data_IF_345098666778
#
_entry.id   IF_345098666778
#
_cell.length_a   1.000
_cell.length_b   1.000
_cell.length_c   1.000
_cell.angle_alpha   90.00
_cell.angle_beta   90.00
_cell.angle_gamma   90.00
#
_symmetry.space_group_name_H-M   'P 1'
#
loop_
_entity.id
_entity.type
_entity.pdbx_description
1 polymer ?
#
# COMPACT_ATOMS: atom_id res chain seq x y z
N UNK A 1 14.93 -1.53 7.02
CA UNK A 1 15.22 -0.71 5.38
C UNK A 1 14.88 0.84 6.30
N UNK A 2 13.77 0.88 6.44
CA UNK A 2 13.27 2.37 6.90
C UNK A 2 14.53 3.37 7.42
N UNK A 3 14.74 2.89 8.64
CA UNK A 3 15.73 3.45 9.53
C UNK A 3 17.24 3.66 9.00
N UNK A 4 17.36 2.81 8.26
CA UNK A 4 18.98 3.16 8.25
C UNK A 4 18.74 3.51 6.66
N UNK A 5 17.60 3.84 5.28
CA UNK A 5 17.66 5.07 4.05
C UNK A 5 17.68 6.35 4.97
N UNK A 6 16.86 6.77 6.22
CA UNK A 6 16.71 7.95 6.89
C UNK A 6 17.78 8.48 7.35
N UNK A 7 19.13 7.71 8.07
CA UNK A 7 20.31 7.73 8.74
C UNK A 7 20.93 8.60 7.42
N UNK A 8 20.95 7.66 6.50
CA UNK A 8 21.55 7.43 5.07
C UNK A 8 21.93 9.02 4.35
N UNK A 9 20.52 9.45 4.30
CA UNK A 9 19.76 10.95 3.65
C UNK A 9 20.04 11.58 4.73
N UNK A 10 20.19 11.29 6.17
CA UNK A 10 20.52 12.89 6.70
C UNK A 10 21.80 13.15 7.18
N UNK A 11 22.80 11.70 6.53
CA UNK A 11 24.27 11.90 6.46
C UNK A 11 24.41 12.73 5.27
N UNK A 12 24.43 12.24 4.04
CA UNK A 12 23.98 13.53 3.19
C UNK A 12 23.50 14.64 3.41
N UNK A 13 22.70 14.83 3.71
CA UNK A 13 22.03 16.46 3.88
C UNK A 13 22.60 17.31 4.79
N UNK A 14 23.82 16.39 5.85
CA UNK A 14 24.63 17.23 6.40
C UNK A 14 26.00 17.44 6.13
N UNK A 15 26.15 17.33 4.96
CA UNK A 15 27.47 17.35 4.44
C UNK A 15 27.00 18.05 3.22
N UNK A 16 25.97 18.24 2.65
CA UNK A 16 25.15 18.78 1.45
C UNK A 16 26.65 18.22 -0.06
N UNK A 17 27.25 17.74 0.47
CA UNK A 17 27.71 16.52 -0.78
C UNK A 17 27.47 15.15 -1.30
N UNK A 18 27.20 15.07 -2.37
CA UNK A 18 27.12 13.72 -2.71
C UNK A 18 28.16 12.96 -3.29
N UNK A 19 29.53 12.42 -2.88
CA UNK A 19 30.65 12.23 -3.67
C UNK A 19 30.28 11.23 -4.56
N UNK A 20 30.78 11.24 -5.88
CA UNK A 20 30.89 9.77 -6.33
C UNK A 20 30.67 8.18 -5.78
N UNK A 21 31.84 8.14 -4.68
CA UNK A 21 31.89 6.86 -4.10
C UNK A 21 30.57 6.96 -3.39
N UNK A 22 29.70 7.96 -2.13
CA UNK A 22 28.46 8.02 -2.18
C UNK A 22 27.15 7.97 -2.90
N UNK A 23 27.49 8.18 -4.21
CA UNK A 23 26.52 7.97 -5.08
C UNK A 23 26.43 6.18 -5.31
N UNK A 24 28.04 5.88 -5.60
CA UNK A 24 27.89 4.29 -5.70
C UNK A 24 27.60 3.25 -4.66
N UNK A 25 27.65 3.88 -3.31
CA UNK A 25 27.40 3.40 -2.22
C UNK A 25 25.91 3.41 -1.85
N UNK A 26 25.17 3.84 -2.41
CA UNK A 26 23.62 4.50 -2.39
C UNK A 26 22.77 3.72 -3.60
N UNK A 27 23.13 3.59 -4.78
CA UNK A 27 23.48 2.88 -5.86
C UNK A 27 23.10 1.44 -5.59
N UNK A 28 24.31 0.64 -4.73
CA UNK A 28 24.45 -0.58 -4.37
C UNK A 28 23.21 -0.69 -3.40
N UNK A 29 23.38 0.29 -2.26
CA UNK A 29 22.42 -0.13 -1.13
C UNK A 29 20.98 -0.80 -1.56
N UNK A 30 20.36 0.67 -2.43
CA UNK A 30 19.03 0.19 -3.36
C UNK A 30 18.97 -0.89 -4.43
N UNK A 31 20.04 -1.22 -4.52
CA UNK A 31 20.53 -2.48 -5.54
C UNK A 31 20.26 -3.95 -4.36
N UNK A 32 20.97 -3.71 -3.62
CA UNK A 32 20.64 -5.01 -2.33
C UNK A 32 19.41 -4.60 -1.59
N UNK A 33 18.91 -3.71 -1.28
CA UNK A 33 17.28 -3.92 -0.67
C UNK A 33 16.41 -4.20 -1.94
N UNK A 34 16.80 -3.63 -3.07
CA UNK A 34 15.87 -3.80 -4.39
C UNK A 34 14.24 -3.87 -3.55
N UNK A 35 13.93 -2.93 -3.93
CA UNK A 35 12.51 -2.38 -3.05
C UNK A 35 11.77 -2.53 -4.18
N UNK A 36 10.35 -2.94 -3.45
CA UNK A 36 9.21 -3.31 -4.31
C UNK A 36 9.05 -1.83 -4.61
N UNK A 37 7.75 -2.02 -5.82
CA UNK A 37 7.76 -0.79 -6.40
C UNK A 37 6.69 0.33 -5.25
N UNK A 38 6.11 0.34 -4.41
CA UNK A 38 5.37 0.53 -3.59
C UNK A 38 6.33 1.71 -2.49
N UNK A 39 7.54 1.32 -2.60
CA UNK A 39 8.31 1.81 -1.44
C UNK A 39 8.96 2.78 -2.07
N UNK A 40 9.33 2.67 -3.44
CA UNK A 40 10.18 3.29 -4.19
C UNK A 40 9.07 5.00 -4.19
N UNK A 41 8.31 5.41 -4.42
CA UNK A 41 7.37 6.30 -3.76
C UNK A 41 7.60 6.68 -2.48
N UNK A 42 7.32 6.15 -1.11
CA UNK A 42 8.25 6.76 0.21
C UNK A 42 9.99 6.87 0.04
N UNK A 43 10.42 6.29 -0.61
CA UNK A 43 11.75 6.50 -0.44
C UNK A 43 12.21 7.84 -1.47
N UNK A 44 11.94 8.37 -2.26
CA UNK A 44 11.63 9.65 -2.60
C UNK A 44 10.99 10.44 -1.94
N UNK A 45 9.96 10.44 -1.34
CA UNK A 45 9.24 11.46 -0.31
C UNK A 45 9.77 11.76 1.12
N UNK A 46 10.49 10.69 1.34
CA UNK A 46 11.65 10.77 2.58
C UNK A 46 12.55 11.26 2.08
N UNK A 47 13.15 11.46 1.39
CA UNK A 47 14.64 12.59 0.59
C UNK A 47 14.27 13.92 0.68
N UNK A 48 12.39 14.37 0.25
CA UNK A 48 12.33 15.45 0.06
C UNK A 48 12.17 16.16 1.79
N UNK A 49 11.09 14.84 2.13
CA UNK A 49 10.51 15.39 3.43
C UNK A 49 11.92 15.40 4.58
N UNK A 50 12.48 14.45 4.58
CA UNK A 50 14.27 14.82 5.35
C UNK A 50 14.75 16.31 4.91
N UNK A 51 14.33 16.29 3.97
CA UNK A 51 15.61 17.74 3.18
C UNK A 51 14.77 18.76 4.11
N UNK A 52 13.60 19.14 3.72
CA UNK A 52 12.72 20.50 4.10
C UNK A 52 13.13 20.47 6.12
N UNK A 53 13.62 19.73 6.81
CA UNK A 53 13.79 19.31 8.11
C UNK A 53 15.81 20.12 8.11
N UNK A 54 16.31 20.08 7.27
CA UNK A 54 17.75 21.16 6.98
C UNK A 54 17.59 22.58 5.85
N UNK A 55 16.40 22.81 5.53
CA UNK A 55 16.06 24.37 5.00
C UNK A 55 17.12 24.65 5.68
N UNK A 56 17.63 26.38 5.81
CA UNK A 56 18.30 27.28 6.42
C UNK A 56 18.19 28.74 5.51
N UNK A 57 18.27 29.85 6.43
CA UNK A 57 17.86 30.98 5.82
C UNK A 57 19.15 31.74 4.38
N UNK A 58 20.46 30.22 4.38
CA UNK A 58 21.55 30.61 3.23
C UNK A 58 20.71 29.64 1.67
N UNK A 59 20.91 30.70 0.97
CA UNK A 59 20.31 30.29 -0.83
C UNK A 59 21.20 29.22 -1.07
N UNK A 60 22.30 29.99 -0.85
CA UNK A 60 23.22 28.66 -1.48
C UNK A 60 23.52 27.18 -1.05
N UNK A 61 22.73 27.46 0.12
CA UNK A 61 23.13 25.95 1.55
C UNK A 61 21.78 25.43 0.62
N UNK A 62 20.93 25.87 0.62
CA UNK A 62 19.06 25.52 -0.01
C UNK A 62 19.57 24.94 -1.40
N UNK A 63 20.22 25.52 -2.33
CA UNK A 63 20.84 24.96 -3.48
C UNK A 63 21.57 23.70 -3.47
N UNK A 64 22.23 23.32 -3.00
CA UNK A 64 23.19 22.33 -2.26
C UNK A 64 22.53 21.28 -2.04
N UNK A 65 21.46 21.52 -0.94
CA UNK A 65 20.20 20.39 0.12
C UNK A 65 19.80 19.95 -1.41
N UNK A 66 18.89 20.71 -2.60
CA UNK A 66 17.87 20.26 -4.06
C UNK A 66 18.96 19.73 -4.78
N UNK A 67 20.41 19.98 -4.70
CA UNK A 67 21.21 18.80 -5.59
C UNK A 67 21.26 17.57 -5.09
N UNK A 68 21.37 17.63 -3.54
CA UNK A 68 21.93 16.44 -2.78
C UNK A 68 20.33 15.61 -3.07
N UNK A 69 19.48 16.19 -2.69
CA UNK A 69 17.99 15.10 -3.28
C UNK A 69 18.16 14.95 -4.73
N UNK A 70 18.15 15.80 -5.61
CA UNK A 70 18.42 15.28 -7.27
C UNK A 70 19.39 13.91 -7.41
N UNK A 71 20.64 14.23 -6.62
CA UNK A 71 21.55 12.80 -6.79
C UNK A 71 20.97 11.53 -5.80
N UNK A 72 20.45 11.72 -4.83
CA UNK A 72 19.09 10.47 -4.09
C UNK A 72 18.32 10.03 -5.47
N UNK A 73 17.88 10.70 -5.92
CA UNK A 73 16.49 11.04 -7.13
C UNK A 73 17.02 9.65 -8.08
N UNK A 74 18.03 10.65 -8.33
CA UNK A 74 19.07 9.74 -9.74
C UNK A 74 19.65 8.17 -9.32
N UNK A 75 20.24 8.28 -8.29
CA UNK A 75 20.23 6.65 -7.61
C UNK A 75 19.50 6.08 -7.69
N UNK A 76 17.89 6.08 -7.25
CA UNK A 76 16.66 5.51 -6.97
C UNK A 76 16.60 4.72 -8.39
N UNK A 77 16.26 6.38 -8.98
CA UNK A 77 16.05 5.96 -10.58
C UNK A 77 16.51 5.04 -11.46
N UNK A 78 18.08 5.01 -10.94
CA UNK A 78 18.98 3.86 -12.02
C UNK A 78 19.41 2.70 -11.31
N UNK A 79 18.91 2.95 -9.69
CA UNK A 79 19.11 1.55 -9.77
C UNK A 79 17.89 0.85 -9.69
N UNK A 80 16.97 1.24 -9.61
CA UNK A 80 15.03 0.84 -9.39
C UNK A 80 14.17 0.80 -10.55
N UNK A 81 14.42 1.61 -11.30
CA UNK A 81 13.53 2.26 -12.06
C UNK A 81 14.04 2.05 -14.02
N UNK A 82 13.09 1.97 -14.95
CA UNK A 82 13.70 1.68 -16.20
C UNK A 82 12.75 2.71 -16.69
N UNK A 83 12.76 3.10 -18.27
CA UNK A 83 12.34 3.97 -18.91
C UNK A 83 10.90 2.86 -19.70
N UNK A 84 9.96 3.55 -19.29
CA UNK A 84 8.43 3.39 -19.32
C UNK A 84 8.12 2.75 -21.31
N UNK A 85 8.62 3.86 -22.07
CA UNK A 85 8.99 3.70 -23.52
C UNK A 85 10.47 4.12 -24.20
N UNK A 86 11.36 3.64 -24.16
CA UNK A 86 12.83 3.43 -24.61
C UNK A 86 12.60 4.50 -25.46
N UNK A 87 12.11 4.70 -26.72
CA UNK A 87 11.90 5.23 -28.13
C UNK A 87 11.40 6.78 -27.54
N UNK A 88 10.97 7.11 -26.69
CA UNK A 88 9.42 8.59 -26.66
C UNK A 88 8.80 8.34 -27.21
N UNK A 89 7.80 9.39 -27.35
CA UNK A 89 6.56 9.59 -28.35
C UNK A 89 6.61 10.85 -29.12
N UNK A 90 7.87 11.75 -28.44
CA UNK A 90 7.69 13.19 -28.93
C UNK A 90 9.17 13.81 -28.87
N UNK A 91 9.43 14.83 -29.19
CA UNK A 91 10.95 15.51 -29.35
C UNK A 91 10.68 16.07 -27.64
N UNK A 92 11.98 16.41 -26.95
CA UNK A 92 12.15 17.16 -25.66
C UNK A 92 12.48 18.19 -26.41
N UNK A 93 11.41 19.34 -26.07
CA UNK A 93 11.60 20.75 -25.73
C UNK A 93 12.18 21.37 -24.74
N UNK A 94 13.29 21.64 -24.48
CA UNK A 94 13.87 22.45 -23.06
C UNK A 94 13.05 23.71 -22.31
N UNK A 95 13.36 24.26 -23.19
CA UNK A 95 12.35 25.99 -23.20
C UNK A 95 10.85 26.00 -22.94
N UNK A 96 10.41 24.77 -23.69
CA UNK A 96 8.73 24.20 -22.94
C UNK A 96 8.31 24.23 -21.87
N UNK A 97 9.33 22.86 -21.61
CA UNK A 97 9.24 22.28 -20.01
C UNK A 97 9.71 23.17 -19.05
N UNK A 98 10.77 24.07 -19.28
CA UNK A 98 11.10 25.12 -18.34
C UNK A 98 9.62 26.00 -18.21
N UNK A 99 9.59 26.74 -19.20
CA UNK A 99 8.58 27.55 -18.80
C UNK A 99 7.34 26.61 -17.87
N UNK A 100 6.67 25.73 -18.57
CA UNK A 100 5.56 25.01 -17.84
C UNK A 100 6.08 24.93 -16.10
N UNK A 101 7.51 24.09 -15.75
CA UNK A 101 8.15 23.84 -14.69
C UNK A 101 8.13 25.62 -13.42
N UNK A 102 7.51 26.82 -14.21
CA UNK A 102 7.82 28.04 -13.79
C UNK A 102 6.60 28.07 -13.23
N UNK A 103 5.53 27.72 -14.04
CA UNK A 103 4.43 27.59 -13.63
C UNK A 103 3.63 27.31 -11.78
N UNK A 104 4.31 25.84 -12.52
CA UNK A 104 3.92 24.78 -10.93
C UNK A 104 4.55 25.43 -9.74
N UNK A 105 5.95 25.70 -9.89
CA UNK A 105 6.94 26.41 -9.15
C UNK A 105 6.24 28.02 -8.40
N UNK A 106 5.35 28.55 -9.15
CA UNK A 106 4.63 29.77 -8.63
C UNK A 106 4.07 29.63 -7.34
N UNK A 107 2.91 28.32 -7.42
CA UNK A 107 2.18 28.33 -7.04
C UNK A 107 2.94 27.59 -5.10
N UNK A 108 1.77 28.13 -4.47
CA UNK A 108 1.75 27.56 -2.62
C UNK A 108 2.15 26.35 -2.69
N UNK A 109 0.92 25.37 -3.53
CA UNK A 109 0.69 24.24 -3.36
C UNK A 109 0.19 23.76 -5.23
N UNK A 110 0.59 22.27 -5.11
CA UNK A 110 0.10 21.87 -6.70
C UNK A 110 -1.37 21.04 -6.62
N UNK A 111 -2.45 21.88 -6.36
CA UNK A 111 -3.69 21.08 -6.25
C UNK A 111 -4.00 20.16 -7.44
N UNK A 112 -4.98 19.58 -7.34
CA UNK A 112 -5.77 17.95 -7.95
C UNK A 112 -5.92 18.67 -9.57
N UNK A 113 -6.36 19.94 -10.04
CA UNK A 113 -6.04 20.03 -11.37
C UNK A 113 -5.10 20.49 -12.29
N UNK A 114 -3.75 20.81 -10.85
CA UNK A 114 -2.71 21.31 -11.72
C UNK A 114 -2.02 19.86 -11.64
N UNK A 115 -2.47 18.87 -10.85
CA UNK A 115 -1.71 17.87 -11.00
C UNK A 115 -2.34 17.09 -12.26
N UNK A 116 -3.77 17.32 -12.34
CA UNK A 116 -3.73 16.46 -13.92
C UNK A 116 -3.49 17.17 -14.52
N UNK A 117 -3.21 18.60 -15.18
CA UNK A 117 -2.25 19.20 -16.03
C UNK A 117 -0.86 18.80 -16.41
N UNK A 118 -0.33 18.52 -15.26
CA UNK A 118 1.27 17.97 -15.01
C UNK A 118 1.00 16.93 -15.55
N UNK A 119 0.25 15.83 -15.03
CA UNK A 119 0.56 14.03 -16.02
C UNK A 119 0.07 14.49 -17.49
N UNK A 120 -1.11 15.37 -17.61
CA UNK A 120 -1.46 15.02 -19.64
C UNK A 120 0.08 15.78 -20.14
N UNK A 121 0.64 16.91 -19.40
CA UNK A 121 1.31 17.41 -20.26
C UNK A 121 2.59 16.78 -20.41
N UNK A 122 3.15 15.28 -19.65
CA UNK A 122 3.93 14.53 -19.85
C UNK A 122 3.83 13.34 -20.40
N UNK A 123 2.13 12.98 -20.68
CA UNK A 123 1.84 12.33 -21.23
C UNK A 123 1.98 12.28 -22.83
N UNK A 124 1.56 13.84 -23.17
CA UNK A 124 2.00 13.93 -24.50
C UNK A 124 3.62 14.87 -24.94
N UNK A 125 4.19 14.32 -23.43
CA UNK A 125 5.66 14.88 -24.33
C UNK A 125 6.71 14.03 -23.57
N UNK A 126 6.32 12.74 -23.94
CA UNK A 126 7.67 11.64 -23.63
C UNK A 126 8.75 11.60 -24.33
N UNK A 127 10.20 11.75 -23.79
CA UNK A 127 10.71 12.47 -24.94
C UNK A 127 11.43 10.72 -24.86
N UNK A 128 12.44 10.68 -26.07
CA UNK A 128 13.11 9.42 -26.04
C UNK A 128 14.26 9.48 -24.39
N UNK A 129 14.61 8.22 -24.13
CA UNK A 129 15.13 7.33 -22.79
C UNK A 129 16.21 7.68 -22.18
N UNK A 130 16.94 8.68 -23.14
CA UNK A 130 18.18 9.69 -22.75
C UNK A 130 18.26 11.04 -22.36
N UNK A 131 17.17 11.37 -22.64
CA UNK A 131 16.69 12.90 -22.92
C UNK A 131 15.93 12.41 -20.99
N UNK A 132 15.40 11.48 -20.60
CA UNK A 132 15.25 11.09 -19.57
C UNK A 132 15.36 12.14 -17.85
N UNK A 133 17.24 12.24 -17.85
CA UNK A 133 18.19 12.36 -16.77
C UNK A 133 18.14 13.88 -17.24
N UNK A 134 18.13 14.30 -18.36
CA UNK A 134 17.98 15.71 -18.38
C UNK A 134 17.00 16.74 -18.16
N UNK A 135 15.92 15.77 -18.37
CA UNK A 135 14.39 16.45 -17.73
C UNK A 135 14.33 16.54 -16.27
N UNK A 136 14.86 15.36 -15.66
CA UNK A 136 14.76 15.50 -14.39
C UNK A 136 15.75 16.56 -13.87
N UNK A 137 17.28 16.41 -14.28
CA UNK A 137 17.43 17.98 -13.76
C UNK A 137 17.12 19.26 -14.26
N UNK A 138 16.56 19.30 -15.23
CA UNK A 138 15.78 20.54 -15.46
C UNK A 138 14.47 21.16 -14.49
N UNK A 139 14.06 19.66 -13.83
CA UNK A 139 12.85 19.81 -12.50
C UNK A 139 14.02 20.69 -11.63
N UNK A 140 15.02 19.78 -11.17
CA UNK A 140 15.95 20.59 -9.66
C UNK A 140 16.27 21.97 -10.22
N UNK A 141 16.77 22.25 -11.60
CA UNK A 141 17.53 23.32 -11.59
C UNK A 141 16.18 24.62 -11.33
N UNK A 142 15.07 24.49 -12.16
CA UNK A 142 13.91 25.49 -12.05
C UNK A 142 13.76 25.26 -10.36
N UNK A 143 13.15 24.33 -9.53
CA UNK A 143 13.33 24.19 -8.35
C UNK A 143 14.02 25.33 -7.81
N UNK A 144 15.41 25.23 -7.91
CA UNK A 144 16.71 25.57 -7.27
C UNK A 144 16.64 27.35 -7.39
N UNK A 145 16.24 27.73 -9.29
CA UNK A 145 15.97 29.04 -9.35
C UNK A 145 14.63 29.65 -8.67
N UNK A 146 13.68 29.00 -8.11
CA UNK A 146 12.77 28.96 -7.53
C UNK A 146 12.40 29.39 -5.71
N UNK A 147 14.13 29.55 -5.18
CA UNK A 147 14.01 29.44 -4.09
C UNK A 147 14.09 30.82 -3.25
N UNK A 148 13.78 31.16 -2.36
CA UNK A 148 13.14 32.43 -1.79
C UNK A 148 13.58 32.50 -0.65
N UNK A 149 13.88 33.41 0.19
CA UNK A 149 14.27 33.76 1.83
C UNK A 149 13.75 33.54 2.71
N UNK A 150 12.30 32.86 2.71
CA UNK A 150 11.31 32.66 2.92
C UNK A 150 11.26 31.22 3.24
N UNK A 151 11.23 30.67 4.68
CA UNK A 151 11.84 29.20 4.59
C UNK A 151 9.82 28.21 4.46
N UNK A 152 8.95 28.99 4.58
CA UNK A 152 7.83 28.15 4.54
C UNK A 152 7.48 28.25 3.07
N UNK A 153 7.91 29.16 2.23
CA UNK A 153 7.77 29.32 0.73
C UNK A 153 8.65 28.02 0.06
N UNK A 154 10.00 27.88 1.20
CA UNK A 154 10.85 26.67 0.41
C UNK A 154 10.62 25.58 0.66
N UNK A 155 9.72 24.93 2.02
CA UNK A 155 9.02 24.28 1.77
C UNK A 155 8.22 23.90 1.45
N UNK A 156 7.23 24.24 0.47
CA UNK A 156 6.02 24.29 -0.36
C UNK A 156 6.81 24.06 -1.18
N UNK A 157 8.28 24.82 -1.85
CA UNK A 157 8.66 24.06 -3.10
C UNK A 157 9.11 23.20 -3.56
N UNK A 158 9.81 22.71 -1.88
CA UNK A 158 10.22 20.92 -1.61
C UNK A 158 8.87 20.12 -1.87
N UNK A 159 8.07 20.48 -1.39
CA UNK A 159 6.64 19.84 -1.82
C UNK A 159 6.55 19.64 -2.76
N UNK A 160 6.37 21.08 -3.76
CA UNK A 160 5.80 20.86 -5.27
C UNK A 160 6.96 20.26 -6.03
N UNK A 161 8.03 20.55 -6.06
CA UNK A 161 9.33 19.89 -6.67
C UNK A 161 9.16 17.77 -6.54
N UNK A 162 8.59 17.29 -5.36
CA UNK A 162 8.54 15.80 -4.81
C UNK A 162 7.17 15.59 -5.81
N UNK A 163 5.99 16.53 -5.95
CA UNK A 163 5.32 16.12 -6.50
C UNK A 163 5.28 16.10 -8.52
N UNK A 164 5.95 16.90 -8.73
CA UNK A 164 6.35 17.55 -10.47
C UNK A 164 7.34 16.01 -10.63
N UNK A 165 8.33 15.56 -9.81
CA UNK A 165 9.33 14.57 -10.11
C UNK A 165 8.43 12.98 -9.64
N UNK A 166 7.05 13.19 -8.77
CA UNK A 166 6.27 11.78 -9.23
C UNK A 166 5.60 11.91 -10.22
N UNK A 167 5.19 12.93 -10.84
CA UNK A 167 4.41 12.72 -12.26
C UNK A 167 5.49 12.59 -13.25
N UNK A 168 6.27 12.83 -12.88
CA UNK A 168 7.61 11.87 -14.03
C UNK A 168 7.87 10.77 -13.70
N UNK A 169 8.37 10.48 -12.80
CA UNK A 169 8.35 8.66 -12.29
C UNK A 169 7.17 8.16 -13.03
N UNK A 170 5.84 8.49 -12.22
CA UNK A 170 4.83 7.64 -12.75
C UNK A 170 4.63 7.50 -14.42
N UNK A 171 4.77 8.54 -15.09
CA UNK A 171 4.41 9.07 -16.72
C UNK A 171 5.75 8.23 -17.34
N UNK A 172 6.56 8.65 -17.27
CA UNK A 172 7.74 8.04 -17.96
C UNK A 172 8.81 6.97 -17.39
N UNK A 173 8.85 6.53 -16.51
CA UNK A 173 9.63 5.53 -16.11
C UNK A 173 8.42 4.47 -15.50
N UNK A 174 8.98 3.54 -15.08
CA UNK A 174 8.58 2.27 -14.84
C UNK A 174 9.53 1.65 -13.39
N UNK A 175 8.91 1.03 -12.36
CA UNK A 175 9.80 0.12 -11.77
C UNK A 175 10.42 -1.19 -12.61
N UNK A 176 11.63 -1.49 -12.01
CA UNK A 176 12.11 -2.51 -12.53
C UNK A 176 11.20 -3.51 -11.63
N UNK A 177 11.49 -4.67 -12.72
CA UNK A 177 10.49 -6.31 -12.22
C UNK A 177 11.16 -6.55 -10.68
N UNK A 178 10.35 -6.46 -9.50
CA UNK A 178 10.56 -6.98 -8.34
C UNK A 178 11.29 -8.35 -8.21
N UNK A 179 12.32 -8.85 -7.74
CA UNK A 179 12.30 -10.00 -7.34
C UNK A 179 12.92 -10.33 -5.68
N UNK A 180 12.13 -11.48 -5.45
CA UNK A 180 12.11 -11.60 -4.07
C UNK A 180 13.98 -12.57 -3.20
N UNK A 181 14.52 -11.80 -3.28
CA UNK A 181 16.13 -12.50 -3.17
C UNK A 181 16.39 -12.94 -2.12
N UNK A 182 15.62 -12.89 -0.68
CA UNK A 182 15.76 -13.84 0.28
C UNK A 182 16.08 -14.82 -0.25
N UNK A 183 16.36 -15.93 0.58
CA UNK A 183 16.79 -17.48 0.40
C UNK A 183 15.34 -17.73 1.97
N UNK A 184 14.49 -18.12 1.49
CA UNK A 184 13.66 -18.52 2.52
C UNK A 184 14.12 -19.89 2.94
N UNK A 185 13.50 -20.19 3.88
CA UNK A 185 13.30 -22.42 4.18
C UNK A 185 11.86 -22.19 3.93
N UNK A 186 11.55 -22.80 2.66
CA UNK A 186 9.97 -22.95 2.32
C UNK A 186 9.49 -24.13 2.75
N UNK A 187 10.36 -25.38 3.40
CA UNK A 187 9.89 -26.80 4.33
C UNK A 187 9.27 -26.20 5.52
N UNK A 188 8.98 -25.17 5.65
CA UNK A 188 8.25 -24.61 7.20
C UNK A 188 7.01 -24.67 7.05
N UNK A 189 5.94 -24.73 8.02
CA UNK A 189 4.42 -24.89 7.92
C UNK A 189 3.64 -23.75 7.90
N UNK A 190 2.31 -23.77 7.51
CA UNK A 190 1.53 -22.54 7.13
C UNK A 190 1.65 -21.45 8.12
N UNK A 191 1.62 -21.71 9.33
CA UNK A 191 1.68 -21.28 10.28
C UNK A 191 3.09 -19.95 10.09
N UNK A 192 4.18 -20.93 10.44
CA UNK A 192 5.34 -20.19 9.94
C UNK A 192 5.42 -18.99 8.83
N UNK A 193 5.42 -19.97 7.87
CA UNK A 193 4.83 -18.92 6.26
C UNK A 193 3.97 -17.98 6.55
N UNK A 194 2.92 -17.97 7.16
CA UNK A 194 2.00 -16.43 7.82
C UNK A 194 3.02 -15.57 8.17
N UNK A 195 3.75 -16.11 9.41
CA UNK A 195 5.06 -15.36 9.86
C UNK A 195 5.66 -14.88 8.82
N UNK A 196 6.01 -15.01 7.88
CA UNK A 196 6.92 -14.64 7.10
C UNK A 196 6.62 -13.82 5.89
N UNK A 197 5.30 -14.05 5.39
CA UNK A 197 4.14 -13.26 5.25
C UNK A 197 4.46 -11.62 5.76
N UNK A 198 3.60 -11.63 6.93
CA UNK A 198 4.26 -10.55 7.94
C UNK A 198 5.06 -10.00 8.00
N UNK A 199 6.37 -10.75 8.28
CA UNK A 199 7.88 -10.22 8.24
C UNK A 199 8.02 -9.39 6.76
N UNK A 200 7.65 -10.00 5.74
CA UNK A 200 8.04 -9.82 4.35
C UNK A 200 6.55 -7.97 4.15
N UNK A 201 5.61 -7.74 4.67
CA UNK A 201 4.96 -7.10 4.29
C UNK A 201 5.37 -5.44 4.90
N UNK A 202 6.05 -5.31 3.85
CA UNK A 202 6.72 -3.80 3.89
C UNK A 202 5.92 -2.63 3.59
N UNK A 203 4.67 -2.67 3.23
CA UNK A 203 3.03 -2.06 3.01
C UNK A 203 2.49 -1.72 4.04
N UNK A 204 3.06 -2.35 4.91
CA UNK A 204 1.83 -2.47 6.64
C UNK A 204 2.13 -1.06 6.86
N UNK A 205 1.20 -0.67 7.53
CA UNK A 205 1.13 1.38 8.02
C UNK A 205 1.66 0.79 9.77
N UNK A 206 2.57 1.56 10.23
CA UNK A 206 3.05 1.88 11.72
C UNK A 206 1.91 2.08 12.07
N UNK A 207 1.53 1.84 13.77
CA UNK A 207 0.94 2.45 14.85
C UNK A 207 1.38 4.18 15.33
N UNK A 208 0.76 4.63 15.58
CA UNK A 208 1.17 6.19 15.94
C UNK A 208 1.80 7.25 14.41
N UNK A 209 2.13 6.27 13.85
CA UNK A 209 3.59 6.58 12.52
C UNK A 209 2.34 7.31 11.06
N UNK A 210 1.53 5.96 10.80
CA UNK A 210 0.93 5.82 9.40
C UNK A 210 -0.74 5.95 9.98
N UNK A 211 -1.09 5.62 11.09
CA UNK A 211 -2.41 5.85 11.67
C UNK A 211 -2.43 5.99 13.03
N UNK A 212 -3.69 6.46 13.75
CA UNK A 212 -3.90 6.72 15.11
C UNK A 212 -5.48 6.14 15.21
N UNK A 213 -5.41 5.12 16.25
CA UNK A 213 -6.78 4.80 16.32
C UNK A 213 -7.23 4.67 18.04
N UNK A 214 -8.40 5.28 18.04
CA UNK A 214 -9.08 5.34 19.43
C UNK A 214 -9.87 3.80 19.67
N UNK A 215 -9.13 3.26 20.54
CA UNK A 215 -9.73 1.35 20.94
C UNK A 215 -11.09 2.03 21.55
N UNK A 216 -11.64 2.89 22.79
CA UNK A 216 -11.95 3.05 23.41
C UNK A 216 -12.19 2.02 24.27
N UNK A 217 -13.24 1.68 25.34
CA UNK A 217 -13.45 0.53 26.34
C UNK A 217 -14.47 -0.79 25.58
N UNK A 218 -13.39 -1.49 26.57
CA UNK A 218 -13.76 -3.30 25.68
C UNK A 218 -14.95 -3.74 26.44
N UNK A 219 -15.90 -4.31 25.65
CA UNK A 219 -17.27 -4.91 25.58
C UNK A 219 -17.38 -6.28 25.84
N UNK A 220 -18.47 -6.48 26.07
CA UNK A 220 -18.69 -8.19 25.71
C UNK A 220 -20.21 -8.36 24.50
N UNK A 221 -19.74 -9.13 23.67
CA UNK A 221 -20.80 -9.27 22.36
C UNK A 221 -21.70 -8.57 22.72
N UNK A 222 -22.88 -9.11 23.65
CA UNK A 222 -24.19 -8.84 23.71
C UNK A 222 -24.58 -7.17 24.40
N UNK A 223 -23.46 -6.16 24.50
CA UNK A 223 -24.01 -4.95 24.85
C UNK A 223 -24.13 -3.81 23.66
N UNK A 224 -24.89 -3.30 23.49
CA UNK A 224 -25.37 -3.03 22.14
C UNK A 224 -24.46 -1.91 22.10
N UNK A 225 -24.93 -0.48 23.26
CA UNK A 225 -24.19 0.94 23.20
C UNK A 225 -22.88 0.20 23.54
N UNK A 226 -21.80 1.24 23.39
CA UNK A 226 -20.54 1.44 23.99
C UNK A 226 -19.72 2.23 22.80
N UNK A 227 -18.80 2.80 22.86
CA UNK A 227 -17.87 3.43 22.35
C UNK A 227 -18.65 5.27 21.71
N UNK A 228 -18.17 5.83 21.87
CA UNK A 228 -19.21 7.64 21.11
C UNK A 228 -18.33 8.12 20.27
N UNK A 229 -17.12 7.76 20.08
CA UNK A 229 -15.71 8.44 19.15
C UNK A 229 -16.14 7.20 17.85
N UNK A 230 -15.24 7.39 16.80
CA UNK A 230 -14.65 6.69 15.80
C UNK A 230 -13.16 6.07 16.43
N UNK A 231 -13.77 4.43 15.93
CA UNK A 231 -12.00 3.70 15.78
C UNK A 231 -11.23 4.92 15.27
N UNK A 232 -10.89 5.22 14.05
CA UNK A 232 -9.54 5.75 13.49
C UNK A 232 -10.05 6.83 13.67
N UNK A 233 -8.81 7.83 14.22
CA UNK A 233 -9.16 9.50 14.53
C UNK A 233 -7.88 9.60 13.67
N UNK A 234 -7.18 8.98 12.77
CA UNK A 234 -6.55 9.69 11.85
C UNK A 234 -5.56 8.25 10.63
N UNK A 235 -5.78 8.69 9.59
CA UNK A 235 -5.07 7.42 9.07
C UNK A 235 -4.90 8.68 7.69
N UNK A 236 -2.74 7.90 7.24
CA UNK A 236 -2.16 9.42 6.30
C UNK A 236 -2.76 9.06 4.82
N UNK A 237 -2.65 9.92 4.18
CA UNK A 237 -2.80 10.21 2.87
C UNK A 237 -1.61 9.76 2.29
N UNK A 238 -0.38 9.51 2.83
CA UNK A 238 0.62 8.90 1.67
C UNK A 238 0.43 7.46 1.47
N UNK A 239 0.10 6.41 2.26
CA UNK A 239 -0.46 4.94 1.77
C UNK A 239 -0.95 5.06 0.56
N UNK A 240 -2.13 5.78 0.79
CA UNK A 240 -3.37 5.76 -0.65
C UNK A 240 -3.19 6.05 -1.59
N UNK A 241 -1.15 6.63 -1.62
CA UNK A 241 -0.78 7.05 -2.89
C UNK A 241 0.07 5.50 -3.45
N UNK A 242 0.87 4.60 -2.81
CA UNK A 242 1.07 3.37 -3.22
C UNK A 242 0.61 2.75 -3.93
N UNK A 243 0.83 2.62 -4.72
CA UNK A 243 0.06 1.56 -5.92
C UNK A 243 -0.65 0.71 -5.72
N UNK A 244 -0.70 -0.52 -4.99
CA UNK A 244 -1.35 -1.49 -3.91
C UNK A 244 -2.80 -1.24 -3.70
N UNK A 245 -2.13 0.07 -2.16
CA UNK A 245 -3.65 0.71 -1.85
C UNK A 245 -4.38 1.24 -3.11
N UNK A 246 -4.32 1.95 -3.79
CA UNK A 246 -4.64 2.72 -4.83
C UNK A 246 -5.46 2.13 -5.87
N UNK A 247 -4.81 0.92 -6.20
CA UNK A 247 -5.26 -0.18 -6.57
C UNK A 247 -6.61 -0.91 -6.45
N UNK A 248 -6.56 -1.56 -4.45
CA UNK A 248 -7.54 -1.64 -4.14
C UNK A 248 -8.74 -0.81 -3.43
N UNK A 249 -8.21 0.02 -3.50
CA UNK A 249 -9.18 1.25 -3.17
C UNK A 249 -10.48 1.35 -4.51
N UNK A 250 -9.83 1.25 -5.72
CA UNK A 250 -10.45 1.55 -6.88
C UNK A 250 -11.41 0.06 -6.62
N UNK A 251 -10.92 -0.86 -6.76
CA UNK A 251 -11.97 -2.14 -6.48
C UNK A 251 -13.19 -2.13 -5.60
N UNK A 252 -12.70 -0.93 -4.12
CA UNK A 252 -14.08 -1.06 -3.21
C UNK A 252 -14.74 -0.49 -3.87
N UNK A 253 -14.33 0.83 -4.66
CA UNK A 253 -15.20 1.51 -4.97
C UNK A 253 -16.51 1.05 -5.73
N UNK A 254 -16.12 -0.22 -6.90
CA UNK A 254 -16.93 -0.54 -7.95
C UNK A 254 -18.19 -1.45 -7.43
N UNK A 255 -18.07 -1.59 -6.04
CA UNK A 255 -19.40 -2.35 -5.04
C UNK A 255 -20.10 -1.94 -4.33
N UNK A 256 -21.46 -1.46 -4.64
CA UNK A 256 -22.16 -1.00 -3.16
C UNK A 256 -22.90 -2.68 -2.74
N UNK A 257 -23.00 -2.75 -1.33
CA UNK A 257 -23.62 -3.19 -0.23
C UNK A 257 -25.04 -4.23 -0.46
N UNK A 258 -25.76 -4.15 -2.01
CA UNK A 258 -26.74 -4.60 -2.02
C UNK A 258 -27.28 -5.41 -3.34
N UNK A 259 -26.98 -6.28 -2.36
CA UNK A 259 -26.61 -8.09 -4.01
C UNK A 259 -27.90 -7.83 -4.52
N UNK A 260 -27.79 -8.89 -5.94
CA UNK A 260 -29.02 -9.21 -6.49
C UNK A 260 -29.16 -8.58 -7.57
N UNK A 261 -28.54 -7.94 -8.43
CA UNK A 261 -28.35 -7.65 -10.11
C UNK A 261 -27.20 -8.58 -10.61
N UNK A 262 -27.78 -8.83 -12.15
CA UNK A 262 -26.78 -9.95 -12.97
C UNK A 262 -25.70 -8.38 -13.19
N UNK A 263 -24.58 -9.02 -12.54
CA UNK A 263 -23.39 -8.11 -12.94
C UNK A 263 -22.56 -8.22 -13.89
N UNK A 264 -22.32 -7.35 -14.76
CA UNK A 264 -21.63 -7.44 -15.94
C UNK A 264 -19.71 -7.07 -15.92
N UNK A 265 -18.83 -7.51 -15.73
CA UNK A 265 -17.83 -6.74 -15.61
C UNK A 265 -17.24 -5.56 -16.67
N UNK A 266 -17.33 -4.37 -16.40
CA UNK A 266 -17.03 -3.36 -17.50
C UNK A 266 -15.64 -3.77 -17.57
N UNK A 267 -15.16 -3.25 -18.78
CA UNK A 267 -13.65 -3.55 -19.53
C UNK A 267 -12.82 -1.80 -18.38
N UNK A 268 -13.44 -1.52 -17.68
CA UNK A 268 -12.76 -0.68 -16.13
C UNK A 268 -12.56 -1.51 -15.25
N UNK A 269 -13.71 -2.46 -15.05
CA UNK A 269 -13.40 -2.90 -13.59
C UNK A 269 -12.25 -4.44 -14.47
N UNK A 270 -12.35 -4.72 -15.10
CA UNK A 270 -11.50 -5.48 -15.87
C UNK A 270 -9.85 -4.78 -15.69
N UNK A 271 -9.91 -3.28 -15.84
CA UNK A 271 -9.04 -2.92 -15.97
C UNK A 271 -8.12 -2.81 -14.30
N UNK A 272 -8.82 -2.21 -13.68
CA UNK A 272 -8.49 -2.47 -12.35
C UNK A 272 -8.45 -3.45 -11.38
N UNK A 273 -8.77 -4.39 -12.09
CA UNK A 273 -8.49 -6.25 -11.45
C UNK A 273 -7.29 -6.18 -11.80
N UNK A 274 -6.90 -5.82 -13.38
CA UNK A 274 -5.47 -6.25 -13.88
C UNK A 274 -4.46 -5.61 -13.27
N UNK A 275 -4.46 -4.24 -12.64
CA UNK A 275 -3.73 -3.27 -12.00
C UNK A 275 -3.39 -3.78 -11.01
N UNK A 276 -4.15 -4.16 -10.31
CA UNK A 276 -4.12 -4.68 -8.62
C UNK A 276 -3.12 -5.98 -8.74
N UNK A 277 -3.83 -6.88 -9.40
CA UNK A 277 -3.36 -7.84 -9.35
C UNK A 277 -1.69 -7.92 -9.85
N UNK A 278 -1.26 -6.68 -10.68
CA UNK A 278 0.36 -6.39 -11.31
C UNK A 278 1.08 -5.73 -10.09
N UNK A 279 0.15 -4.92 -9.46
CA UNK A 279 0.93 -4.47 -8.10
C UNK A 279 0.98 -5.35 -7.16
N UNK A 280 0.27 -5.83 -6.78
CA UNK A 280 -0.08 -6.99 -5.29
C UNK A 280 1.76 -7.87 -6.17
N UNK A 281 1.23 -8.26 -7.62
CA UNK A 281 2.55 -9.24 -7.77
C UNK A 281 3.88 -8.57 -7.78
N UNK A 282 4.11 -7.11 -7.62
CA UNK A 282 5.09 -7.07 -7.23
C UNK A 282 6.06 -6.38 -6.20
N UNK A 283 4.99 -7.71 -5.08
CA UNK A 283 5.80 -7.40 -3.45
C UNK A 283 5.96 -8.92 -3.17
N UNK A 284 7.03 -8.57 -1.89
CA UNK A 284 7.90 -9.21 -0.92
C UNK A 284 6.23 -10.25 -0.55
N UNK A 285 5.83 -10.22 -0.10
CA UNK A 285 4.44 -11.34 0.49
C UNK A 285 3.76 -11.82 -0.46
N UNK A 286 3.80 -11.89 -1.59
CA UNK A 286 3.13 -12.35 -2.95
C UNK A 286 3.65 -12.94 -3.89
N UNK A 287 4.93 -12.41 -3.90
CA UNK A 287 5.79 -13.80 -4.23
C UNK A 287 6.55 -14.70 -3.78
N UNK A 288 6.35 -14.15 -2.35
CA UNK A 288 6.74 -15.58 -1.18
C UNK A 288 5.70 -16.29 -1.24
N UNK A 289 4.24 -15.85 -0.97
CA UNK A 289 3.05 -16.90 -1.34
C UNK A 289 3.28 -17.90 -2.27
N UNK A 290 3.88 -16.95 -4.03
CA UNK A 290 3.92 -17.87 -5.05
C UNK A 290 4.85 -18.91 -5.00
N UNK A 291 6.42 -18.80 -4.21
CA UNK A 291 6.97 -19.65 -4.40
C UNK A 291 6.49 -20.50 -2.64
N UNK A 292 6.06 -20.50 -2.20
CA UNK A 292 5.39 -21.65 -0.70
C UNK A 292 4.81 -22.19 -1.24
N UNK A 293 3.64 -21.90 -1.89
CA UNK A 293 2.56 -22.50 -2.91
C UNK A 293 3.17 -23.52 -3.86
N UNK A 294 4.43 -23.03 -4.67
CA UNK A 294 4.72 -24.10 -5.65
C UNK A 294 5.83 -24.97 -5.06
N UNK A 295 6.21 -24.93 -3.61
CA UNK A 295 6.35 -26.06 -3.10
C UNK A 295 5.48 -26.61 -2.22
N UNK A 296 4.66 -26.52 -1.96
CA UNK A 296 3.59 -27.21 -1.20
C UNK A 296 2.19 -28.33 -1.60
N UNK A 297 1.92 -26.77 -2.86
CA UNK A 297 0.24 -26.84 -3.64
C UNK A 297 1.01 -27.88 -4.89
N UNK A 298 -0.92 -28.40 -4.88
CA UNK A 298 -0.46 -29.39 -6.55
C UNK A 298 -1.15 -28.31 -7.66
N UNK A 299 -0.75 -28.91 -8.45
CA UNK A 299 -1.13 -27.92 -9.63
C UNK A 299 -1.10 -26.39 -9.49
N UNK A 300 0.05 -25.78 -9.05
CA UNK A 300 0.39 -24.47 -8.72
C UNK A 300 1.38 -24.13 -9.87
N UNK A 301 0.82 -23.29 -10.51
CA UNK A 301 1.99 -22.42 -11.70
C UNK A 301 2.72 -21.90 -11.60
N UNK A 302 4.25 -22.54 -11.87
CA UNK A 302 5.11 -21.58 -11.45
C UNK A 302 5.71 -20.65 -12.14
N UNK A 303 5.38 -20.09 -13.48
CA UNK A 303 5.13 -18.49 -14.17
C UNK A 303 4.49 -17.90 -13.51
N UNK A 304 4.37 -16.24 -13.14
CA UNK A 304 3.93 -15.33 -12.60
C UNK A 304 2.84 -14.90 -12.91
N UNK A 305 2.75 -15.07 -14.28
CA UNK A 305 1.46 -15.14 -15.36
C UNK A 305 0.67 -15.84 -15.36
N UNK A 306 0.85 -16.91 -15.26
CA UNK A 306 -0.19 -18.03 -15.24
C UNK A 306 -0.25 -18.06 -13.61
N UNK A 307 0.61 -17.73 -12.47
CA UNK A 307 0.07 -17.90 -10.89
C UNK A 307 -0.97 -16.45 -10.81
N UNK A 308 -0.57 -15.40 -11.96
CA UNK A 308 -1.90 -13.93 -12.07
C UNK A 308 -2.98 -14.22 -12.21
N UNK A 309 -3.09 -15.32 -13.44
CA UNK A 309 -4.74 -15.89 -13.99
C UNK A 309 -4.92 -17.16 -12.77
N UNK A 310 -4.61 -17.82 -12.31
CA UNK A 310 -5.00 -18.24 -11.37
C UNK A 310 -5.49 -17.85 -9.68
N UNK A 311 -4.95 -16.60 -9.36
CA UNK A 311 -5.57 -15.35 -8.94
C UNK A 311 -6.43 -14.93 -9.16
N UNK A 312 -6.70 -14.49 -10.68
CA UNK A 312 -7.60 -13.85 -10.96
C UNK A 312 -8.75 -14.62 -11.09
N UNK A 313 -8.36 -16.35 -11.42
CA UNK A 313 -9.63 -17.60 -10.73
C UNK A 313 -10.21 -17.62 -10.23
N UNK A 314 -9.64 -17.05 -8.82
CA UNK A 314 -10.00 -17.62 -7.45
C UNK A 314 -10.33 -16.24 -6.50
N UNK A 315 -9.92 -15.22 -7.06
CA UNK A 315 -10.73 -13.97 -6.62
C UNK A 315 -11.72 -13.30 -7.32
N UNK A 316 -11.82 -13.49 -8.58
CA UNK A 316 -12.76 -12.36 -9.39
C UNK A 316 -12.98 -12.96 -10.44
N UNK A 317 -13.17 -14.02 -10.52
CA UNK A 317 -13.87 -15.07 -11.56
C UNK A 317 -15.51 -15.38 -10.91
N UNK A 318 -16.02 -14.77 -11.40
CA UNK A 318 -17.63 -14.44 -11.04
C UNK A 318 -18.01 -16.06 -10.77
N UNK A 319 -18.82 -16.51 -9.61
CA UNK A 319 -19.85 -17.72 -10.14
C UNK A 319 -21.18 -17.46 -9.01
N UNK A 320 -22.32 -18.48 -9.52
CA UNK A 320 -23.77 -18.11 -9.57
C UNK A 320 -23.43 -19.24 -7.83
N UNK A 321 -24.23 -18.04 -7.02
CA UNK A 321 -24.50 -18.30 -5.57
C UNK A 321 -26.08 -18.93 -5.08
N UNK A 322 -26.78 -18.65 -6.31
CA UNK A 322 -28.52 -18.98 -6.20
C UNK A 322 -29.05 -19.01 -7.30
N UNK A 323 -29.13 -18.08 -8.18
CA UNK A 323 -29.77 -17.95 -9.22
C UNK A 323 -29.34 -17.11 -10.36
N UNK A 324 -28.55 -16.24 -9.85
CA UNK A 324 -27.92 -15.30 -10.92
C UNK A 324 -26.13 -15.04 -10.65
N UNK A 325 -25.19 -15.06 -11.89
CA UNK A 325 -23.75 -15.00 -11.48
C UNK A 325 -23.93 -13.57 -10.70
N UNK A 326 -23.23 -13.31 -9.47
CA UNK A 326 -23.39 -12.12 -9.39
C UNK A 326 -22.49 -11.37 -7.79
N UNK A 327 -21.57 -12.26 -7.89
CA UNK A 327 -20.32 -12.22 -6.46
C UNK A 327 -19.13 -12.37 -7.19
N UNK A 328 -17.85 -12.28 -6.50
CA UNK A 328 -16.64 -12.55 -6.69
C UNK A 328 -16.20 -12.75 -4.93
N UNK A 329 -14.85 -13.58 -5.55
CA UNK A 329 -14.20 -13.96 -3.85
C UNK A 329 -14.00 -12.80 -3.82
N UNK A 330 -13.51 -11.62 -4.05
CA UNK A 330 -12.58 -10.49 -3.61
C UNK A 330 -13.83 -9.48 -2.79
N UNK A 331 -15.53 -9.42 -3.61
CA UNK A 331 -16.12 -8.95 -3.04
C UNK A 331 -16.72 -9.46 -1.80
N UNK A 332 -16.51 -10.89 -1.11
CA UNK A 332 -16.90 -11.54 0.07
C UNK A 332 -16.22 -11.25 0.89
N UNK A 333 -14.96 -11.29 0.55
CA UNK A 333 -13.78 -11.20 1.76
C UNK A 333 -13.75 -9.99 1.68
N UNK A 334 -13.54 -8.86 0.90
CA UNK A 334 -12.72 -7.65 1.22
C UNK A 334 -14.11 -6.20 1.64
N UNK A 335 -15.19 -6.27 0.62
CA UNK A 335 -16.65 -5.42 0.85
C UNK A 335 -17.19 -5.49 1.54
N UNK A 336 -17.47 -6.96 2.33
CA UNK A 336 -18.83 -7.24 3.25
C UNK A 336 -20.03 -7.24 2.43
N UNK A 337 -21.49 -7.61 2.76
CA UNK A 337 -22.65 -7.60 2.40
C UNK A 337 -23.13 -7.47 3.61
N UNK A 338 -24.48 -7.21 3.42
CA UNK A 338 -26.08 -6.79 4.47
C UNK A 338 -26.64 -8.02 4.10
N UNK A 339 -26.70 -9.56 5.45
CA UNK A 339 -27.79 -10.39 4.75
C UNK A 339 -28.39 -10.53 5.93
N UNK A 340 -29.92 -11.18 6.04
CA UNK A 340 -30.95 -10.86 6.69
C UNK A 340 -31.06 -10.45 8.17
N UNK A 341 -30.34 -8.82 7.32
CA UNK A 341 -30.35 -7.42 8.58
C UNK A 341 -29.45 -7.40 9.13
N UNK A 342 -28.19 -7.98 9.28
CA UNK A 342 -27.23 -8.29 9.55
C UNK A 342 -25.75 -8.31 8.91
N UNK A 343 -24.42 -7.66 8.87
CA UNK A 343 -23.52 -7.54 8.18
C UNK A 343 -22.47 -8.74 8.73
N UNK A 344 -22.41 -9.84 7.03
CA UNK A 344 -21.45 -10.51 6.68
C UNK A 344 -20.61 -10.01 6.18
N UNK A 345 -18.94 -10.86 6.47
CA UNK A 345 -18.06 -10.68 6.18
C UNK A 345 -17.80 -9.30 6.15
N UNK A 346 -16.66 -8.05 5.84
CA UNK A 346 -16.10 -6.67 6.29
C UNK A 346 -15.74 -7.34 7.42
N UNK A 347 -14.72 -7.63 7.47
CA UNK A 347 -13.55 -8.16 8.07
C UNK A 347 -11.76 -6.80 7.78
N UNK A 348 -12.31 -5.99 6.45
CA UNK A 348 -10.61 -5.63 5.82
C UNK A 348 -10.72 -3.95 6.56
N UNK A 349 -9.52 -3.74 7.24
CA UNK A 349 -9.57 -2.57 8.00
C UNK A 349 -9.61 -0.93 6.90
N UNK A 350 -9.50 -1.20 5.81
CA UNK A 350 -9.21 -0.42 4.51
C UNK A 350 -10.57 0.34 4.38
N UNK A 351 -11.41 -0.82 4.41
CA UNK A 351 -12.81 -1.13 3.88
C UNK A 351 -13.69 -0.13 5.32
N UNK A 352 -13.09 -0.79 6.41
CA UNK A 352 -13.99 -0.19 7.55
C UNK A 352 -13.90 1.29 7.77
N UNK A 353 -12.21 1.91 7.45
CA UNK A 353 -11.67 3.37 7.77
C UNK A 353 -12.50 4.04 6.56
N UNK A 354 -12.60 3.73 5.86
CA UNK A 354 -13.20 4.31 4.36
C UNK A 354 -15.06 4.58 4.90
N UNK A 355 -15.78 3.37 5.20
CA UNK A 355 -17.11 3.75 5.61
C UNK A 355 -17.36 4.60 6.61
N UNK A 356 -16.56 4.45 7.86
CA UNK A 356 -16.52 4.93 9.03
C UNK A 356 -16.09 6.67 8.63
N UNK A 357 -15.09 6.81 8.16
CA UNK A 357 -14.71 7.95 7.72
C UNK A 357 -16.25 8.55 6.71
N UNK A 358 -17.00 7.84 6.13
CA UNK A 358 -17.96 8.83 5.27
C UNK A 358 -19.53 8.43 6.02
N UNK A 359 -19.00 8.19 7.37
CA UNK A 359 -20.25 8.56 8.46
C UNK A 359 -21.44 7.01 8.53
N UNK A 360 -20.99 5.69 7.44
CA UNK A 360 -21.39 4.66 6.89
C UNK A 360 -21.59 3.42 8.30
N UNK A 361 -20.39 3.42 8.97
CA UNK A 361 -20.01 2.57 10.03
C UNK A 361 -20.51 3.83 11.68
N UNK A 362 -20.69 2.63 12.22
CA UNK A 362 -21.04 2.99 13.64
C UNK A 362 -20.49 2.35 14.49
N UNK A 363 -18.79 2.65 14.95
CA UNK A 363 -18.11 1.84 15.58
C UNK A 363 -18.60 1.78 17.48
N UNK A 364 -18.92 0.57 17.68
CA UNK A 364 -19.54 -0.01 18.87
C UNK A 364 -18.62 -0.22 20.46
N UNK A 365 -17.21 -0.55 20.14
CA UNK A 365 -16.10 -0.90 20.65
C UNK A 365 -15.60 -2.43 20.69
N UNK A 366 -14.44 -2.78 21.24
CA UNK A 366 -13.65 -3.78 20.92
C UNK A 366 -13.89 -4.89 21.58
N UNK A 367 -13.56 -6.07 21.49
CA UNK A 367 -14.10 -7.70 21.96
C UNK A 367 -12.53 -8.22 22.23
N UNK A 368 -12.73 -8.35 23.72
CA UNK A 368 -11.07 -9.19 23.54
C UNK A 368 -11.49 -10.76 23.41
N UNK A 369 -10.33 -11.53 23.11
CA UNK A 369 -10.29 -12.79 23.21
C UNK A 369 -10.64 -13.95 24.00
N UNK A 370 -11.34 -14.97 23.79
CA UNK A 370 -11.47 -15.84 25.20
C UNK A 370 -9.96 -16.37 25.70
N UNK A 371 -8.95 -15.58 25.88
CA UNK A 371 -8.23 -16.51 26.56
C UNK A 371 -8.10 -16.16 28.27
N UNK A 372 -7.35 -16.75 28.76
CA UNK A 372 -7.32 -16.58 30.89
C UNK A 372 -6.22 -15.83 30.87
N UNK A 373 -5.37 -15.21 30.14
CA UNK A 373 -3.79 -14.74 29.93
C UNK A 373 -4.13 -12.96 29.07
N UNK A 374 -4.26 -11.91 29.49
CA UNK A 374 -4.81 -10.92 28.78
C UNK A 374 -3.90 -10.19 28.80
N UNK A 375 -3.57 -9.56 27.54
CA UNK A 375 -2.92 -8.37 27.88
C UNK A 375 -3.80 -7.32 27.43
N UNK A 376 -3.56 -5.94 27.48
CA UNK A 376 -4.46 -4.75 27.67
C UNK A 376 -4.67 -4.83 25.54
N UNK A 377 -5.97 -4.71 25.33
CA UNK A 377 -5.93 -4.22 23.94
C UNK A 377 -5.55 -2.89 24.13
N UNK A 378 -4.80 -2.21 22.88
CA UNK A 378 -4.09 -0.71 23.21
C UNK A 378 -4.26 0.03 21.66
N UNK A 379 -4.17 0.93 21.55
CA UNK A 379 -3.93 1.73 20.33
C UNK A 379 -2.52 1.37 19.18
N UNK A 380 -1.83 0.21 19.51
CA UNK A 380 -1.25 -0.11 18.80
C UNK A 380 -1.18 -1.41 18.33
N UNK A 381 -2.44 -2.07 18.94
CA UNK A 381 -2.66 -3.31 18.36
C UNK A 381 -3.28 -4.06 17.17
N UNK A 382 -2.47 -4.58 16.43
CA UNK A 382 -2.85 -4.74 14.90
C UNK A 382 -3.62 -5.67 14.66
N UNK A 383 -4.12 -6.67 15.45
CA UNK A 383 -5.54 -8.00 15.32
C UNK A 383 -6.45 -6.94 16.33
N UNK A 384 -7.43 -6.72 16.22
CA UNK A 384 -8.76 -6.05 17.14
C UNK A 384 -10.39 -6.83 16.62
N UNK A 385 -10.47 -7.69 17.47
CA UNK A 385 -12.45 -8.24 17.59
C UNK A 385 -13.50 -6.52 17.64
N UNK A 386 -13.89 -6.53 16.32
CA UNK A 386 -14.75 -5.18 16.29
C UNK A 386 -16.45 -5.67 16.60
N UNK A 387 -16.58 -4.57 17.08
CA UNK A 387 -18.48 -4.83 17.33
C UNK A 387 -18.62 -3.16 16.57
N UNK A 388 -19.83 -3.42 15.84
CA UNK A 388 -19.95 -1.85 15.18
C UNK A 388 -21.38 -2.24 13.80
N UNK A 389 -22.18 -1.26 13.87
CA UNK A 389 -23.54 -0.98 13.06
C UNK A 389 -22.47 -0.73 11.51
N UNK A 390 -22.47 -1.26 10.54
CA UNK A 390 -23.15 -0.34 9.32
C UNK A 390 -24.55 -0.12 8.38
N UNK A 391 -24.39 0.82 7.96
CA UNK A 391 -25.65 1.48 7.29
C UNK A 391 -26.95 0.99 8.82
N UNK A 392 -26.77 0.97 9.66
CA UNK A 392 -28.10 0.62 10.60
C UNK A 392 -27.76 -0.30 10.75
N UNK A 393 -27.35 -1.47 10.52
CA UNK A 393 -27.22 -3.43 10.67
C UNK A 393 -25.83 -3.39 11.26
N UNK A 394 -26.11 -4.01 12.36
CA UNK A 394 -25.23 -4.69 13.14
C UNK A 394 -24.27 -6.19 13.18
N UNK A 395 -22.97 -5.81 13.06
CA UNK A 395 -21.77 -6.67 13.07
C UNK A 395 -21.92 -7.11 14.29
N UNK A 396 -21.77 -8.33 15.10
CA UNK A 396 -21.73 -8.48 15.91
C UNK A 396 -20.29 -8.69 16.69
N UNK A 397 -19.41 -9.31 16.16
CA UNK A 397 -18.02 -9.93 16.42
C UNK A 397 -17.93 -10.02 14.93
N UNK A 398 -16.46 -9.31 14.72
CA UNK A 398 -15.31 -9.82 13.88
C UNK A 398 -13.72 -9.29 14.00
N UNK A 399 -12.99 -10.27 13.91
CA UNK A 399 -12.04 -10.02 14.05
C UNK A 399 -10.84 -9.18 12.66
N UNK A 400 -10.46 -8.14 12.79
CA UNK A 400 -9.61 -7.44 11.50
C UNK A 400 -8.29 -7.26 11.80
N UNK A 401 -7.52 -8.06 10.96
CA UNK A 401 -6.26 -7.20 10.64
C UNK A 401 -6.21 -5.41 10.51
N UNK A 402 -5.39 -4.93 11.14
CA UNK A 402 -5.54 -3.43 11.32
C UNK A 402 -3.68 -2.65 10.37
N UNK A 403 -3.97 -2.33 9.98
CA UNK A 403 -2.83 -1.67 8.91
C UNK A 403 -2.01 -2.73 8.17
N UNK A 404 -2.27 -3.95 7.99
CA UNK A 404 -1.82 -4.33 7.31
C UNK A 404 -1.96 -4.06 5.43
N UNK A 405 -1.23 -4.72 4.70
CA UNK A 405 -1.44 -4.11 3.33
C UNK A 405 -2.53 -5.13 2.68
N UNK A 406 -3.29 -4.93 1.36
CA UNK A 406 -3.93 -5.57 0.62
C UNK A 406 -3.41 -6.91 0.80
N UNK A 407 -1.75 -7.28 0.35
CA UNK A 407 -1.61 -8.22 -0.38
C UNK A 407 -0.94 -8.65 0.49
N UNK A 408 -0.58 -8.72 1.77
CA UNK A 408 -0.94 -9.26 2.93
C UNK A 408 -1.71 -10.37 3.16
N UNK A 409 -2.95 -9.55 3.28
CA UNK A 409 -4.05 -10.11 3.56
C UNK A 409 -4.54 -11.34 2.21
N UNK A 410 -4.28 -10.66 1.37
CA UNK A 410 -4.54 -11.39 -0.19
C UNK A 410 -3.44 -12.92 -0.17
N UNK A 411 -2.23 -12.33 0.23
CA UNK A 411 -1.20 -13.75 0.65
C UNK A 411 -2.19 -14.86 0.98
N UNK A 412 -2.45 -14.65 2.92
CA UNK A 412 -2.62 -14.91 3.74
C UNK A 412 -3.83 -15.97 3.46
N UNK A 413 -4.87 -15.73 2.85
CA UNK A 413 -5.74 -15.92 2.53
C UNK A 413 -6.03 -17.16 1.16
N UNK A 414 -5.14 -16.77 0.06
CA UNK A 414 -4.80 -17.71 -1.09
C UNK A 414 -4.18 -18.79 -0.60
N UNK A 415 -3.06 -18.88 0.51
CA UNK A 415 -2.29 -20.02 0.66
C UNK A 415 -3.33 -20.80 1.87
N UNK A 416 -4.00 -20.07 2.42
CA UNK A 416 -5.30 -20.95 3.71
C UNK A 416 -5.70 -21.94 2.30
N UNK A 417 -6.24 -20.97 1.56
CA UNK A 417 -7.55 -21.72 0.11
C UNK A 417 -6.87 -22.69 -0.32
N UNK A 418 -5.37 -22.84 -1.06
CA UNK A 418 -4.96 -23.28 -1.07
C UNK A 418 -4.39 -24.66 -0.72
N UNK A 419 -3.57 -24.12 0.18
CA UNK A 419 -3.17 -25.70 0.95
C UNK A 419 -3.64 -26.00 2.22
N UNK A 420 -4.54 -25.08 3.27
CA UNK A 420 -5.00 -24.92 4.50
C UNK A 420 -6.56 -25.67 4.30
N UNK A 421 -7.36 -25.79 5.43
CA UNK A 421 -8.73 -26.47 5.40
C UNK A 421 -9.56 -24.96 5.84
N UNK A 422 -11.00 -25.26 6.44
CA UNK A 422 -11.68 -24.67 6.91
C UNK A 422 -11.06 -23.54 7.97
N UNK A 423 -10.34 -24.01 8.66
CA UNK A 423 -10.01 -23.88 10.29
C UNK A 423 -8.16 -23.47 10.03
N UNK A 424 -7.34 -22.69 10.13
CA UNK A 424 -6.17 -22.65 10.28
C UNK A 424 -5.62 -21.75 11.02
N UNK A 425 -5.45 -22.71 11.88
CA UNK A 425 -4.61 -22.03 13.20
C UNK A 425 -3.50 -21.70 13.09
N UNK A 426 -2.92 -20.42 13.68
CA UNK A 426 -1.64 -19.81 13.19
C UNK A 426 -1.39 -19.03 14.54
N UNK A 427 0.22 -18.76 14.67
CA UNK A 427 0.68 -17.77 15.53
C UNK A 427 1.17 -16.53 15.10
N UNK A 428 0.88 -15.53 15.39
CA UNK A 428 1.01 -14.35 14.68
C UNK A 428 1.87 -13.46 15.78
N UNK A 429 3.01 -13.49 15.49
CA UNK A 429 3.49 -11.94 16.37
C UNK A 429 3.78 -11.00 15.78
N UNK A 430 3.70 -10.05 15.94
CA UNK A 430 3.41 -8.28 15.96
C UNK A 430 4.77 -7.43 15.80
N UNK A 431 5.69 -8.40 16.69
CA UNK A 431 6.56 -7.43 17.30
C UNK A 431 6.53 -7.12 18.46
N UNK A 432 5.61 -6.38 18.91
CA UNK A 432 4.52 -5.82 20.17
C UNK A 432 4.03 -6.63 21.29
N UNK A 433 2.77 -7.85 20.06
CA UNK A 433 2.06 -8.30 20.69
C UNK A 433 1.99 -9.65 20.02
N UNK A 434 1.66 -10.59 20.97
CA UNK A 434 1.20 -12.40 20.42
C UNK A 434 0.07 -12.49 20.24
N UNK A 435 -0.77 -12.98 18.73
CA UNK A 435 -1.90 -13.52 18.78
C UNK A 435 -2.05 -14.52 18.30
N UNK A 436 -3.17 -15.97 18.73
CA UNK A 436 -3.45 -17.01 18.26
C UNK A 436 -4.80 -16.51 17.68
N UNK A 437 -4.35 -17.24 16.48
CA UNK A 437 -5.26 -16.87 15.21
C UNK A 437 -6.00 -17.70 14.62
N UNK A 438 -7.11 -17.51 14.33
CA UNK A 438 -7.98 -19.09 13.30
C UNK A 438 -8.20 -18.42 12.24
N UNK A 439 -7.36 -18.43 11.31
CA UNK A 439 -7.59 -18.00 9.73
C UNK A 439 -8.90 -18.89 8.86
N UNK A 440 -10.69 -18.11 9.03
CA UNK A 440 -11.57 -19.46 8.33
C UNK A 440 -10.97 -18.42 7.12
N UNK A 441 -11.75 -19.91 6.20
CA UNK A 441 -11.43 -19.84 4.96
C UNK A 441 -12.61 -20.68 4.40
N UNK A 442 -13.44 -20.76 3.34
CA UNK A 442 -14.61 -21.39 3.04
C UNK A 442 -14.38 -21.16 1.97
N UNK A 443 -14.82 -22.37 0.86
CA UNK A 443 -14.47 -22.38 -0.71
C UNK A 443 -16.05 -22.33 -1.14
N UNK A 444 -16.50 -21.52 -2.38
CA UNK A 444 -17.65 -21.41 -2.92
C UNK A 444 -17.37 -22.41 -4.85
N UNK A 445 -18.55 -22.83 -4.68
CA UNK A 445 -18.41 -23.26 -6.23
C UNK A 445 -17.37 -24.38 -6.93
N UNK A 446 -16.65 -24.88 -5.39
CA UNK A 446 -15.44 -25.79 -5.20
C UNK A 446 -14.15 -24.97 -5.82
N UNK A 447 -14.28 -24.30 -6.55
CA UNK A 447 -12.70 -23.52 -6.91
C UNK A 447 -12.48 -22.10 -6.84
N UNK A 448 -13.86 -21.41 -6.04
CA UNK A 448 -13.46 -19.75 -5.38
C UNK A 448 -13.54 -19.70 -4.34
N UNK A 449 -12.19 -18.66 -3.92
CA UNK A 449 -12.64 -18.32 -2.49
C UNK A 449 -13.92 -17.65 -2.03
N UNK A 450 -14.92 -18.33 -1.15
CA UNK A 450 -16.31 -17.78 -0.69
C UNK A 450 -16.64 -16.94 0.54
N UNK A 451 -15.17 -17.08 1.54
CA UNK A 451 -14.85 -15.92 2.57
C UNK A 451 -13.92 -16.59 3.27
N UNK A 452 -12.74 -15.47 3.89
CA UNK A 452 -12.13 -15.58 4.72
C UNK A 452 -11.59 -14.55 5.59
N UNK A 453 -11.15 -14.75 6.80
CA UNK A 453 -11.15 -13.86 7.93
C UNK A 453 -10.41 -14.43 9.08
N UNK A 454 -9.63 -13.50 9.69
CA UNK A 454 -8.73 -14.08 11.04
C UNK A 454 -10.11 -14.24 11.94
N UNK A 455 -9.88 -15.29 12.82
CA UNK A 455 -10.59 -15.09 14.10
C UNK A 455 -9.99 -15.50 15.89
N UNK A 456 -9.83 -14.01 16.06
CA UNK A 456 -8.87 -14.06 17.20
C UNK A 456 -9.23 -15.01 18.72
N UNK A 457 -8.21 -16.27 18.62
CA UNK A 457 -8.61 -17.02 19.95
C UNK A 457 -8.04 -16.63 21.41
N UNK A 458 -6.76 -15.65 21.07
CA UNK A 458 -5.50 -15.37 22.03
C UNK A 458 -4.91 -14.38 21.72
N UNK A 459 -4.58 -13.48 22.83
CA UNK A 459 -3.45 -12.20 22.71
C UNK A 459 -2.96 -12.44 23.99
N UNK A 460 -1.60 -12.06 23.93
CA UNK A 460 -0.27 -11.70 24.62
C UNK A 460 0.56 -11.09 24.47
N UNK A 461 1.38 -10.50 25.85
CA UNK A 461 2.62 -9.40 25.17
C UNK A 461 3.40 -10.23 25.14
N UNK A 462 4.52 -9.69 24.32
CA UNK A 462 5.82 -10.39 23.42
C UNK A 462 6.73 -10.66 25.24
#
# INVERSE_FOLDING_TARGET
>A
MDAKVEQFYRQIFADLKVSPEEASELEEFFSSCNPPPDKLVWLRATAFRLGCDFLSNDHDHNVALLRAINAIVHCLEQSCMVPRLPRGNAEYDDDKFEVFLKGMFSDSTIDQEENKELLIFFQESIPPSDCLVTMRAAIFKTASESLSDDRESNVALFRNTNVVVHGFEMTMLKPKEYNLKQNFDLGIGLSDAIQELWNLDANRLNPAADYVINVQEGKKPYWKENAEEPLFTSVGKEPFQRPTYRAFVALLDNYTGHTGNEETVTSVERREIDLFLDAIMQTAPMQYCHKYLCRHGKDIPSGASEFKNLLYKIWFEFYRREQVTDSSGFEHVFVGEIKNGEVSGMHNWIRFYLEEKAGNIDYKGYIKPRSSREAQTNSDDQVLTLQFDWHGHPKLVGTSFIGTSPEFEMAVYSMCFLLGAEENHIKLDTGTDIFELNIRCYKMARDKIGTAFPEATAHYND
#
